data_IF_689121742514
#
_entry.id   IF_689121742514
#
_cell.length_a   1.000
_cell.length_b   1.000
_cell.length_c   1.000
_cell.angle_alpha   90.00
_cell.angle_beta   90.00
_cell.angle_gamma   90.00
#
_symmetry.space_group_name_H-M   'P 1'
#
loop_
_entity.id
_entity.type
_entity.pdbx_description
1 polymer ?
#
# COMPACT_ATOMS: atom_id res chain seq x y z
N UNK A 1 -3.76 -26.00 1.35
CA UNK A 1 -4.66 -25.47 0.98
C UNK A 1 -3.97 -25.43 -0.51
N UNK A 2 -4.60 -25.87 -1.15
CA UNK A 2 -4.00 -26.15 -2.82
C UNK A 2 -4.74 -24.70 -3.42
N UNK A 3 -4.21 -24.52 -4.64
CA UNK A 3 -4.69 -23.64 -5.76
C UNK A 3 -6.39 -24.12 -6.07
N UNK A 4 -7.04 -25.69 -5.60
CA UNK A 4 -7.66 -25.50 -6.09
C UNK A 4 -9.01 -25.58 -4.76
N UNK A 5 -8.24 -25.04 -3.47
CA UNK A 5 -9.36 -25.16 -2.54
C UNK A 5 -9.33 -23.93 -2.03
N UNK A 6 -9.32 -22.59 -3.27
CA UNK A 6 -9.42 -21.48 -2.99
C UNK A 6 -10.96 -21.16 -3.44
N UNK A 7 -11.87 -21.04 -2.50
CA UNK A 7 -13.29 -20.42 -3.07
C UNK A 7 -13.00 -19.17 -3.90
N UNK A 8 -14.26 -19.83 -5.22
CA UNK A 8 -14.98 -18.66 -6.01
C UNK A 8 -15.35 -17.70 -5.12
N UNK A 9 -14.36 -16.18 -5.72
CA UNK A 9 -14.67 -14.91 -5.20
C UNK A 9 -16.22 -14.63 -5.25
N UNK A 10 -16.74 -15.16 -6.77
CA UNK A 10 -18.18 -14.62 -6.55
C UNK A 10 -18.97 -15.50 -5.69
N UNK A 11 -18.74 -16.88 -5.22
CA UNK A 11 -19.54 -17.51 -4.36
C UNK A 11 -19.28 -17.24 -3.24
N UNK A 12 -18.04 -16.68 -2.17
CA UNK A 12 -17.96 -15.82 -1.32
C UNK A 12 -18.92 -15.03 -1.15
N UNK A 13 -18.98 -13.80 -2.28
CA UNK A 13 -20.34 -12.81 -2.14
C UNK A 13 -21.09 -12.77 -1.97
N UNK A 14 -21.67 -14.10 -2.85
CA UNK A 14 -23.25 -15.08 -2.68
C UNK A 14 -23.51 -15.27 -1.68
N UNK A 15 -22.58 -16.31 -0.87
CA UNK A 15 -22.86 -16.75 0.46
C UNK A 15 -22.75 -15.84 1.73
N UNK A 16 -21.82 -14.57 1.70
CA UNK A 16 -21.69 -13.82 2.61
C UNK A 16 -20.64 -14.28 3.62
N UNK A 17 -19.76 -15.58 3.00
CA UNK A 17 -19.24 -16.06 3.98
C UNK A 17 -17.92 -15.41 4.13
N UNK A 18 -17.23 -15.25 5.39
CA UNK A 18 -16.02 -14.88 6.05
C UNK A 18 -14.49 -15.33 5.04
N UNK A 19 -13.92 -14.54 4.22
CA UNK A 19 -12.67 -15.58 4.28
C UNK A 19 -11.57 -15.56 5.10
N UNK A 20 -11.96 -15.84 6.30
CA UNK A 20 -11.29 -16.26 7.60
C UNK A 20 -10.30 -16.65 7.59
N UNK A 21 -10.49 -18.58 7.31
CA UNK A 21 -9.35 -19.36 6.96
C UNK A 21 -8.28 -18.99 7.01
N UNK A 22 -7.12 -19.14 7.66
CA UNK A 22 -5.36 -19.13 7.51
C UNK A 22 -5.50 -18.05 7.80
N UNK A 23 -6.42 -17.13 8.98
CA UNK A 23 -6.27 -15.67 9.44
C UNK A 23 -5.54 -16.00 10.91
N UNK A 24 -5.29 -14.80 11.28
CA UNK A 24 -5.11 -15.23 12.78
C UNK A 24 -6.50 -15.60 13.79
N UNK A 25 -6.32 -16.22 14.78
CA UNK A 25 -7.57 -16.93 15.09
C UNK A 25 -8.63 -17.97 14.82
N UNK A 26 -8.08 -18.32 13.31
CA UNK A 26 -8.63 -19.42 12.08
C UNK A 26 -7.72 -20.18 11.62
N UNK A 27 -6.50 -20.37 12.07
CA UNK A 27 -5.55 -21.44 11.93
C UNK A 27 -5.83 -22.67 12.10
N UNK A 28 -5.73 -23.70 11.33
CA UNK A 28 -5.12 -25.53 11.27
C UNK A 28 -3.77 -25.50 12.14
N UNK A 29 -3.79 -26.63 12.95
CA UNK A 29 -2.43 -26.92 13.24
C UNK A 29 -1.53 -27.09 12.55
N UNK A 30 -1.78 -27.43 11.15
CA UNK A 30 -0.59 -27.34 10.05
C UNK A 30 -0.25 -26.20 9.27
N UNK A 31 -1.35 -24.74 9.49
CA UNK A 31 -0.71 -23.52 9.31
C UNK A 31 -0.30 -23.05 10.46
N UNK A 32 -0.28 -23.15 11.93
CA UNK A 32 0.32 -22.85 13.12
C UNK A 32 1.87 -23.36 12.88
N UNK A 33 1.82 -25.02 12.50
CA UNK A 33 3.45 -24.83 12.21
C UNK A 33 3.70 -24.21 11.43
N UNK A 34 3.34 -24.23 10.10
CA UNK A 34 4.18 -23.18 9.11
C UNK A 34 4.27 -21.77 9.52
N UNK A 35 2.83 -21.33 10.38
CA UNK A 35 3.74 -19.76 10.48
C UNK A 35 5.10 -19.99 11.96
N UNK A 36 4.97 -20.99 12.58
CA UNK A 36 6.26 -20.95 13.52
C UNK A 36 7.37 -21.41 12.49
N UNK A 37 7.72 -22.13 11.65
CA UNK A 37 8.57 -21.90 10.63
C UNK A 37 9.21 -21.16 10.13
N UNK A 38 8.23 -20.30 9.62
CA UNK A 38 7.75 -18.65 9.00
C UNK A 38 8.94 -17.93 10.23
N UNK A 39 8.49 -17.91 11.28
CA UNK A 39 9.12 -17.25 12.38
C UNK A 39 10.46 -17.48 12.98
N UNK A 40 10.75 -18.48 13.14
CA UNK A 40 12.31 -19.36 13.19
C UNK A 40 13.00 -18.73 11.99
N UNK A 41 12.89 -18.31 10.74
CA UNK A 41 13.23 -18.29 9.64
C UNK A 41 13.45 -16.35 9.65
N UNK A 42 12.60 -15.99 10.22
CA UNK A 42 12.72 -14.21 10.45
C UNK A 42 13.61 -14.22 11.33
N UNK A 43 13.86 -15.08 12.65
CA UNK A 43 14.44 -14.41 13.83
C UNK A 43 15.79 -15.11 13.60
N UNK A 44 15.94 -15.96 12.79
CA UNK A 44 17.60 -16.21 12.30
C UNK A 44 18.02 -14.72 11.41
N UNK A 45 17.26 -14.73 10.28
CA UNK A 45 17.56 -13.45 9.32
C UNK A 45 17.72 -12.44 10.01
N UNK A 46 17.14 -11.76 10.89
CA UNK A 46 17.41 -10.55 12.21
C UNK A 46 18.93 -10.55 12.41
N UNK A 47 19.04 -11.99 13.01
CA UNK A 47 20.30 -12.49 13.66
C UNK A 47 21.60 -11.96 12.77
N UNK A 48 21.28 -12.20 11.55
CA UNK A 48 22.27 -12.63 10.24
C UNK A 48 22.23 -11.48 9.52
N UNK A 49 21.74 -10.59 10.21
CA UNK A 49 21.29 -9.24 9.41
C UNK A 49 21.35 -7.73 10.05
N UNK A 50 21.38 -8.50 11.76
CA UNK A 50 21.35 -7.14 12.68
C UNK A 50 22.02 -5.85 12.46
N UNK A 51 22.70 -5.73 11.68
CA UNK A 51 23.22 -3.97 11.43
C UNK A 51 23.54 -4.09 9.84
N UNK A 52 23.51 -4.56 9.01
CA UNK A 52 23.72 -4.63 7.72
C UNK A 52 22.40 -3.05 7.04
N UNK A 53 22.74 -2.39 6.56
CA UNK A 53 21.50 -1.34 6.17
C UNK A 53 21.88 -1.70 4.61
N UNK A 54 20.48 -1.43 4.44
CA UNK A 54 19.91 -1.81 2.80
C UNK A 54 20.38 -0.63 2.24
N UNK A 55 20.96 -0.93 0.84
CA UNK A 55 21.03 0.41 0.33
C UNK A 55 20.01 0.88 -0.34
N UNK A 56 19.38 2.39 -0.51
CA UNK A 56 18.26 2.95 -1.18
C UNK A 56 18.99 2.96 -2.76
N UNK A 57 18.25 2.39 -3.57
CA UNK A 57 18.65 2.34 -5.08
C UNK A 57 17.40 3.33 -5.32
N UNK A 58 18.14 4.45 -6.23
CA UNK A 58 17.43 5.39 -6.66
C UNK A 58 16.94 5.16 -8.30
N UNK A 59 16.64 3.91 -8.33
CA UNK A 59 16.82 3.53 -9.75
C UNK A 59 15.14 3.00 -10.44
N UNK A 60 13.85 3.05 -9.59
CA UNK A 60 12.92 2.90 -10.44
C UNK A 60 11.59 4.04 -9.83
N UNK A 61 12.11 4.34 -8.41
CA UNK A 61 10.86 5.62 -8.68
C UNK A 61 11.72 7.03 -8.58
N UNK A 62 11.85 7.63 -9.52
CA UNK A 62 12.55 8.78 -10.15
C UNK A 62 12.22 9.92 -8.86
N UNK A 63 13.05 10.78 -8.30
CA UNK A 63 12.20 11.69 -7.45
C UNK A 63 11.94 13.14 -8.63
N UNK A 64 11.06 12.19 -8.21
CA UNK A 64 9.68 13.31 -8.75
C UNK A 64 9.28 14.73 -7.88
N UNK A 65 10.09 14.91 -7.10
CA UNK A 65 10.50 15.92 -6.42
C UNK A 65 11.83 17.12 -6.32
N UNK A 66 11.59 18.54 -6.49
CA UNK A 66 12.25 19.41 -7.14
C UNK A 66 13.46 19.42 -6.40
N UNK A 67 13.38 18.83 -4.91
CA UNK A 67 14.17 18.91 -3.78
C UNK A 67 15.38 17.68 -4.05
N UNK A 68 14.83 16.81 -4.59
CA UNK A 68 16.11 15.45 -5.09
C UNK A 68 16.83 15.64 -6.51
N UNK A 69 16.10 16.91 -6.94
CA UNK A 69 16.73 17.10 -8.58
C UNK A 69 17.90 18.62 -8.14
N UNK A 70 17.66 18.63 -6.73
CA UNK A 70 18.74 20.30 -6.31
C UNK A 70 18.16 21.05 -6.86
N UNK A 71 16.73 21.44 -6.91
CA UNK A 71 16.11 22.41 -7.54
C UNK A 71 15.86 23.55 -6.00
N UNK A 72 15.97 24.82 -6.06
CA UNK A 72 15.39 25.61 -5.06
C UNK A 72 13.87 26.05 -5.10
N UNK A 73 12.62 25.95 -4.33
CA UNK A 73 11.43 26.14 -4.67
C UNK A 73 10.90 27.66 -5.12
N UNK A 74 12.03 28.54 -4.06
CA UNK A 74 12.07 30.00 -4.46
C UNK A 74 12.63 30.24 -5.82
N UNK A 75 13.37 29.59 -6.70
CA UNK A 75 13.68 29.70 -8.12
C UNK A 75 12.70 29.27 -8.94
N UNK A 76 11.57 30.35 -9.04
CA UNK A 76 10.70 30.03 -10.38
C UNK A 76 11.31 29.69 -11.24
N UNK A 77 11.97 30.12 -12.11
CA UNK A 77 12.30 29.38 -13.11
C UNK A 77 13.21 28.26 -13.73
N UNK A 78 13.93 27.83 -12.25
CA UNK A 78 14.59 26.56 -12.61
C UNK A 78 13.29 25.62 -12.16
N UNK A 79 12.10 26.04 -11.28
CA UNK A 79 10.86 24.97 -11.22
C UNK A 79 10.37 24.67 -12.65
N UNK A 80 9.91 25.67 -13.09
CA UNK A 80 9.28 25.96 -14.74
C UNK A 80 10.16 25.08 -15.53
N UNK A 81 11.28 25.22 -15.57
CA UNK A 81 12.32 24.55 -16.54
C UNK A 81 12.21 22.87 -15.99
N UNK A 82 11.92 22.39 -14.74
CA UNK A 82 12.44 20.86 -14.37
C UNK A 82 11.33 20.36 -14.60
N UNK A 83 10.01 21.03 -14.42
CA UNK A 83 8.24 20.61 -14.97
C UNK A 83 8.43 20.40 -16.58
N UNK A 84 9.19 21.27 -17.19
CA UNK A 84 9.18 21.25 -18.69
C UNK A 84 9.54 20.31 -19.29
N UNK A 85 11.20 19.87 -18.69
CA UNK A 85 11.59 18.71 -19.43
C UNK A 85 11.42 17.56 -18.74
N UNK A 86 10.80 17.73 -17.64
CA UNK A 86 9.68 16.01 -17.36
C UNK A 86 8.54 16.32 -17.99
N UNK A 87 7.99 16.98 -18.58
CA UNK A 87 6.58 16.86 -19.18
C UNK A 87 7.25 16.84 -21.04
N UNK A 88 8.12 17.15 -21.22
CA UNK A 88 8.42 17.41 -22.54
C UNK A 88 8.23 16.13 -23.29
N UNK A 89 8.89 15.49 -22.48
CA UNK A 89 9.23 13.88 -22.73
C UNK A 89 7.58 13.20 -23.31
N UNK A 90 6.55 14.20 -22.72
CA UNK A 90 4.89 14.06 -22.76
C UNK A 90 4.29 14.58 -24.27
N UNK A 91 5.31 15.13 -24.93
CA UNK A 91 4.60 16.17 -26.22
C UNK A 91 3.20 16.96 -26.14
N UNK A 92 3.30 18.62 -26.26
CA UNK A 92 2.65 18.93 -26.55
C UNK A 92 1.32 19.30 -25.43
N UNK A 93 1.58 19.32 -23.94
CA UNK A 93 0.39 19.86 -23.11
C UNK A 93 1.26 21.29 -22.63
N UNK A 94 0.71 22.21 -22.56
CA UNK A 94 1.05 23.57 -22.44
C UNK A 94 0.43 23.72 -20.70
N UNK A 95 1.56 23.46 -19.85
CA UNK A 95 1.20 22.61 -18.23
C UNK A 95 1.17 24.06 -17.65
N UNK A 96 -0.23 24.14 -16.86
CA UNK A 96 -0.06 25.21 -15.82
C UNK A 96 0.68 25.25 -14.68
N UNK A 97 1.64 25.63 -15.17
CA UNK A 97 2.91 26.11 -14.27
C UNK A 97 2.97 26.84 -13.35
N UNK A 98 2.08 28.11 -13.64
CA UNK A 98 2.08 29.11 -11.99
C UNK A 98 1.02 28.39 -10.82
N UNK A 99 -0.61 27.31 -11.53
CA UNK A 99 -1.02 26.76 -10.28
C UNK A 99 0.16 25.68 -9.55
N UNK A 100 0.32 24.61 -10.46
CA UNK A 100 1.27 23.63 -9.95
C UNK A 100 2.50 24.16 -9.14
N UNK A 101 3.07 25.05 -9.33
CA UNK A 101 4.70 25.68 -8.46
C UNK A 101 4.24 26.61 -7.48
N UNK A 102 2.16 26.91 -7.19
CA UNK A 102 2.29 27.93 -6.04
C UNK A 102 1.67 26.77 -5.13
N UNK A 103 0.95 25.47 -5.53
CA UNK A 103 1.01 24.33 -4.88
C UNK A 103 1.94 23.54 -4.33
N UNK A 104 3.15 23.84 -5.20
CA UNK A 104 4.33 22.70 -4.41
C UNK A 104 4.95 23.63 -3.50
N UNK A 105 4.62 24.52 -3.61
CA UNK A 105 5.73 25.52 -2.42
C UNK A 105 4.97 25.30 -1.03
N UNK A 106 3.51 25.62 -1.29
CA UNK A 106 2.57 25.48 0.10
C UNK A 106 3.17 24.06 0.29
N UNK A 107 2.93 22.75 -0.40
CA UNK A 107 2.66 21.39 0.20
C UNK A 107 4.35 21.42 0.79
N UNK A 108 5.54 21.60 -0.02
CA UNK A 108 6.29 21.22 0.32
C UNK A 108 6.68 22.14 2.37
N UNK A 109 6.54 23.52 1.81
CA UNK A 109 6.91 24.04 3.50
C UNK A 109 5.97 22.97 4.55
N UNK A 110 4.86 22.22 4.15
CA UNK A 110 4.21 21.85 5.00
C UNK A 110 4.06 20.17 5.41
N UNK A 111 5.44 19.57 4.65
CA UNK A 111 5.02 17.90 4.76
C UNK A 111 6.60 17.85 4.57
N UNK A 112 7.72 18.76 4.02
CA UNK A 112 8.80 17.73 3.85
C UNK A 112 10.13 18.50 4.61
N UNK A 113 10.07 18.10 5.85
CA UNK A 113 11.14 18.08 7.35
C UNK A 113 12.65 18.38 6.51
N UNK A 114 13.74 19.10 6.95
CA UNK A 114 15.00 19.18 6.60
C UNK A 114 15.50 17.88 6.84
N UNK A 115 15.01 16.69 8.06
CA UNK A 115 15.23 15.48 7.67
C UNK A 115 15.04 14.60 7.98
N UNK A 116 14.33 13.46 7.32
CA UNK A 116 13.72 12.13 7.79
C UNK A 116 14.51 11.55 8.95
N UNK A 117 13.87 10.76 9.99
CA UNK A 117 14.95 9.65 10.93
C UNK A 117 13.76 8.61 10.84
N UNK A 118 14.36 7.50 10.57
CA UNK A 118 13.49 6.68 10.13
C UNK A 118 13.34 5.82 11.81
N UNK A 119 12.50 5.34 11.73
CA UNK A 119 11.68 4.32 12.68
C UNK A 119 13.15 3.37 13.33
N UNK A 120 13.19 3.23 14.94
CA UNK A 120 14.34 2.03 15.14
C UNK A 120 16.07 2.42 15.14
N UNK A 121 16.22 3.92 14.42
CA UNK A 121 17.33 3.95 14.12
C UNK A 121 18.63 4.39 15.15
N UNK A 122 19.49 4.25 15.09
CA UNK A 122 20.19 5.18 15.69
C UNK A 122 20.97 5.82 14.22
N UNK A 123 21.37 6.65 14.42
CA UNK A 123 21.24 7.79 13.22
C UNK A 123 22.06 7.60 11.92
N UNK A 124 22.76 6.35 12.29
CA UNK A 124 23.72 5.63 10.94
C UNK A 124 23.05 4.53 10.28
N UNK A 125 21.97 3.71 10.72
CA UNK A 125 21.35 2.48 10.12
C UNK A 125 20.36 2.97 9.73
N UNK A 126 19.86 3.41 8.94
CA UNK A 126 18.23 3.65 8.45
C UNK A 126 17.39 2.84 8.26
N UNK A 127 17.82 1.93 7.52
CA UNK A 127 17.22 0.88 6.69
C UNK A 127 17.36 -0.33 6.93
N UNK A 128 17.76 -1.32 7.59
CA UNK A 128 17.94 -2.69 8.11
C UNK A 128 16.99 -3.47 7.63
N UNK A 129 17.00 -4.56 7.38
CA UNK A 129 15.40 -5.48 7.10
C UNK A 129 14.89 -5.69 8.50
N UNK A 130 15.02 -5.79 9.74
CA UNK A 130 14.47 -5.62 10.99
C UNK A 130 13.58 -4.45 11.36
N UNK A 131 14.39 -3.16 10.72
CA UNK A 131 13.60 -1.66 10.98
C UNK A 131 12.27 -1.59 10.13
N UNK A 132 12.42 -2.13 8.72
CA UNK A 132 11.95 -2.03 7.64
C UNK A 132 10.50 -3.20 7.89
N UNK A 133 10.87 -4.41 8.51
CA UNK A 133 9.59 -5.83 8.68
C UNK A 133 8.88 -4.59 9.78
N UNK A 134 9.72 -3.91 10.78
CA UNK A 134 8.73 -3.58 12.06
C UNK A 134 7.79 -2.48 11.23
N UNK A 135 8.06 -1.57 11.07
CA UNK A 135 7.29 -0.37 9.94
C UNK A 135 6.87 -1.22 8.86
N UNK A 136 6.72 -2.18 8.15
CA UNK A 136 5.97 -3.25 7.39
C UNK A 136 4.50 -3.60 8.53
N UNK A 137 5.13 -4.26 9.20
CA UNK A 137 4.16 -5.00 10.44
C UNK A 137 3.14 -3.98 10.91
N UNK A 138 3.63 -2.54 10.98
CA UNK A 138 2.69 -1.68 11.58
C UNK A 138 1.39 -1.20 10.21
N UNK A 139 1.01 -1.73 9.32
CA UNK A 139 0.56 -1.37 8.49
C UNK A 139 -0.88 -2.39 8.40
N UNK A 140 -0.67 -3.27 9.83
CA UNK A 140 -1.52 -4.50 10.19
C UNK A 140 -1.68 -4.77 11.61
N UNK A 141 -2.64 -5.35 11.62
CA UNK A 141 -3.31 -5.79 13.12
C UNK A 141 -2.19 -6.33 14.04
N UNK A 142 -1.44 -7.12 13.69
CA UNK A 142 -0.26 -7.49 14.30
C UNK A 142 0.59 -7.80 13.02
N UNK A 143 1.83 -8.48 13.54
CA UNK A 143 3.41 -8.85 12.23
C UNK A 143 2.72 -10.26 12.18
N UNK A 144 2.10 -11.13 12.83
CA UNK A 144 1.43 -12.60 12.33
C UNK A 144 0.72 -11.99 11.36
N UNK A 145 -0.16 -11.44 10.97
CA UNK A 145 -1.25 -10.77 10.36
C UNK A 145 -0.11 -10.57 8.65
N UNK A 146 1.02 -9.32 8.81
CA UNK A 146 1.54 -9.21 7.44
C UNK A 146 2.74 -10.84 7.30
N UNK A 147 3.11 -11.73 8.24
CA UNK A 147 3.57 -13.08 7.82
C UNK A 147 2.54 -14.01 7.29
N UNK A 148 1.48 -13.78 7.34
CA UNK A 148 0.00 -14.85 7.25
C UNK A 148 0.31 -14.67 5.62
N UNK A 149 -0.02 -13.18 5.02
CA UNK A 149 -0.25 -12.85 3.84
C UNK A 149 0.86 -13.48 2.84
N UNK A 150 1.91 -13.62 3.27
CA UNK A 150 3.06 -14.39 2.84
C UNK A 150 3.08 -15.87 2.42
N UNK A 151 2.49 -16.45 3.81
CA UNK A 151 1.96 -17.99 3.38
C UNK A 151 0.85 -18.27 2.79
N UNK A 152 -0.11 -17.59 3.01
CA UNK A 152 -1.53 -17.53 2.22
C UNK A 152 -1.08 -17.61 0.69
N UNK A 153 0.07 -16.12 0.19
CA UNK A 153 -0.02 -16.79 -1.02
C UNK A 153 0.88 -17.45 -2.07
N UNK A 154 1.75 -18.08 -1.33
CA UNK A 154 2.12 -19.09 -1.43
C UNK A 154 1.93 -20.54 -1.32
N UNK A 155 0.84 -20.83 -0.99
CA UNK A 155 0.05 -22.07 -0.47
C UNK A 155 0.44 -22.31 0.33
N UNK A 156 0.83 -21.80 1.24
CA UNK A 156 1.75 -22.66 2.65
C UNK A 156 3.55 -23.19 2.52
N UNK A 157 3.95 -22.76 1.43
CA UNK A 157 5.59 -23.27 1.57
C UNK A 157 6.37 -22.31 2.01
N UNK A 158 6.66 -22.77 3.00
CA UNK A 158 7.45 -21.52 3.88
C UNK A 158 8.58 -21.09 3.20
N UNK A 159 9.67 -22.30 2.39
CA UNK A 159 10.72 -21.30 2.29
C UNK A 159 10.12 -20.21 1.32
N UNK A 160 9.11 -20.43 -0.08
CA UNK A 160 8.58 -19.46 -0.92
C UNK A 160 8.51 -18.15 -0.29
N UNK A 161 7.59 -18.59 0.40
CA UNK A 161 6.97 -17.27 1.79
C UNK A 161 7.94 -16.58 2.25
N UNK A 162 9.14 -16.94 2.43
CA UNK A 162 9.89 -16.42 3.10
C UNK A 162 11.23 -15.40 2.50
N UNK A 163 11.37 -16.27 1.50
CA UNK A 163 12.17 -15.62 -0.16
C UNK A 163 11.18 -14.14 -0.41
N UNK A 164 10.20 -15.13 -0.54
CA UNK A 164 9.54 -13.29 -1.05
C UNK A 164 8.71 -11.93 -0.52
N UNK A 165 8.80 -12.40 1.36
CA UNK A 165 9.32 -11.31 2.29
C UNK A 165 10.26 -11.05 2.33
N UNK A 166 11.63 -11.47 2.15
CA UNK A 166 12.99 -10.62 2.43
C UNK A 166 12.78 -9.59 1.00
N UNK A 167 12.60 -10.20 -0.11
CA UNK A 167 12.47 -9.35 -1.19
C UNK A 167 11.56 -8.11 -1.06
N UNK A 168 10.48 -8.58 -0.32
CA UNK A 168 9.69 -7.39 -0.17
C UNK A 168 10.08 -6.42 0.53
N UNK A 169 10.69 -6.76 1.94
CA UNK A 169 11.71 -5.83 2.52
C UNK A 169 12.53 -5.06 2.26
N UNK A 170 13.50 -5.96 1.06
CA UNK A 170 14.51 -5.81 0.65
C UNK A 170 14.07 -4.50 -0.94
N UNK A 171 12.83 -4.09 -1.19
CA UNK A 171 12.24 -3.49 -2.31
C UNK A 171 11.60 -2.19 -1.10
N UNK A 172 10.93 -2.38 -0.07
CA UNK A 172 10.34 -1.20 0.78
C UNK A 172 11.87 -0.24 0.95
N UNK A 173 12.71 -0.75 1.75
CA UNK A 173 14.08 -0.46 1.98
C UNK A 173 14.17 0.45 0.88
N UNK A 174 14.69 0.06 -0.11
CA UNK A 174 15.31 0.62 -1.70
C UNK A 174 14.46 1.68 -1.99
N UNK A 175 13.29 1.01 -2.41
CA UNK A 175 12.11 2.04 -2.71
C UNK A 175 12.00 3.39 -2.00
N UNK A 176 12.64 3.51 -0.45
CA UNK A 176 12.48 4.71 0.75
C UNK A 176 11.09 4.76 1.09
N UNK A 177 9.94 3.79 0.89
CA UNK A 177 8.69 3.49 1.44
C UNK A 177 8.37 4.47 2.66
N UNK A 178 9.09 4.23 3.82
CA UNK A 178 9.09 5.02 5.34
C UNK A 178 9.04 6.55 4.25
N UNK A 179 9.96 7.00 3.48
CA UNK A 179 9.94 8.73 3.37
C UNK A 179 8.87 9.17 2.42
N UNK A 180 8.53 7.92 1.57
CA UNK A 180 7.54 8.77 0.64
C UNK A 180 6.35 8.69 1.36
N UNK A 181 5.88 8.01 2.91
CA UNK A 181 4.88 8.11 3.35
C UNK A 181 5.16 9.76 4.69
N UNK A 182 6.54 9.92 4.83
CA UNK A 182 6.34 10.91 5.77
C UNK A 182 6.21 12.08 4.79
N UNK A 183 6.48 12.08 3.22
CA UNK A 183 6.78 13.00 2.19
C UNK A 183 5.24 13.54 1.84
N UNK A 184 4.31 12.19 2.13
CA UNK A 184 2.48 12.43 1.64
C UNK A 184 2.73 12.60 0.37
N UNK A 185 1.31 12.93 0.39
CA UNK A 185 0.25 13.52 -1.15
C UNK A 185 1.12 14.66 -1.88
N UNK A 186 1.77 14.93 -0.90
CA UNK A 186 2.37 16.68 -1.58
C UNK A 186 3.22 16.16 -2.16
N UNK A 187 3.75 15.07 -2.04
CA UNK A 187 5.01 15.13 -2.99
C UNK A 187 5.34 13.78 -4.39
N UNK A 188 3.50 13.87 -4.57
CA UNK A 188 3.46 13.11 -5.84
C UNK A 188 2.83 14.02 -6.54
N UNK A 189 2.55 13.78 -8.15
CA UNK A 189 2.33 14.24 -8.86
C UNK A 189 0.73 15.32 -9.36
N UNK A 190 0.35 15.83 -9.04
CA UNK A 190 -0.31 17.03 -8.36
C UNK A 190 -2.14 16.51 -9.29
N UNK A 191 -1.11 16.74 -10.60
CA UNK A 191 -2.53 16.61 -11.82
C UNK A 191 -3.05 15.06 -11.48
N UNK A 192 -2.67 13.99 -10.88
CA UNK A 192 -3.25 12.58 -10.34
C UNK A 192 -4.14 12.85 -9.36
N UNK A 193 -3.60 13.83 -8.53
CA UNK A 193 -4.33 13.95 -7.69
C UNK A 193 -5.52 15.18 -7.20
N UNK A 194 -5.18 15.97 -8.53
CA UNK A 194 -6.57 17.00 -8.56
C UNK A 194 -7.68 16.26 -9.69
N UNK A 195 -7.49 15.42 -10.67
CA UNK A 195 -8.27 14.89 -11.32
C UNK A 195 -8.97 13.70 -10.59
N UNK A 196 -8.35 13.42 -9.52
CA UNK A 196 -8.88 12.29 -8.91
C UNK A 196 -8.71 11.11 -9.77
N UNK A 197 -7.59 10.50 -9.64
CA UNK A 197 -7.21 9.56 -10.62
C UNK A 197 -7.53 8.21 -9.51
N UNK A 198 -7.58 8.44 -8.24
CA UNK A 198 -7.63 7.26 -7.22
C UNK A 198 -8.69 7.43 -6.77
N UNK A 199 -9.89 6.73 -5.98
CA UNK A 199 -10.95 7.86 -5.52
C UNK A 199 -10.72 6.29 -4.11
N UNK A 200 -11.41 6.90 -3.34
CA UNK A 200 -11.95 5.83 -2.16
C UNK A 200 -13.33 5.93 -1.41
N UNK A 201 -14.28 5.34 -1.83
CA UNK A 201 -15.54 5.40 -2.15
C UNK A 201 -16.33 4.04 -1.73
N UNK A 202 -17.24 4.26 -0.35
CA UNK A 202 -18.14 2.97 -0.39
C UNK A 202 -17.49 1.79 0.34
N UNK A 203 -18.26 0.86 0.95
CA UNK A 203 -17.69 -0.57 0.97
C UNK A 203 -18.28 -1.52 0.00
N UNK A 204 -17.57 -2.64 -0.07
CA UNK A 204 -17.82 -4.15 -0.34
C UNK A 204 -19.20 -4.54 0.10
N UNK A 205 -19.92 -6.19 -0.35
CA UNK A 205 -20.82 -6.50 0.52
C UNK A 205 -19.87 -7.18 1.75
N UNK A 206 -19.09 -7.44 1.72
CA UNK A 206 -18.10 -8.34 3.09
C UNK A 206 -17.96 -6.80 3.82
N UNK A 207 -17.93 -5.53 4.02
CA UNK A 207 -17.73 -4.69 4.64
C UNK A 207 -16.19 -4.05 4.19
N UNK A 208 -15.58 -4.60 3.43
CA UNK A 208 -14.51 -3.82 2.91
C UNK A 208 -14.26 -2.51 2.23
N UNK A 209 -13.61 -1.88 2.28
CA UNK A 209 -13.52 -0.29 1.80
C UNK A 209 -12.74 -0.58 0.42
N UNK A 210 -13.55 0.05 -0.20
CA UNK A 210 -13.46 0.15 -1.94
C UNK A 210 -12.50 1.30 -2.04
N UNK A 211 -11.66 0.81 -3.29
CA UNK A 211 -10.57 1.49 -3.85
C UNK A 211 -11.31 1.81 -5.41
N UNK A 212 -11.56 2.59 -5.45
CA UNK A 212 -11.41 2.95 -7.37
C UNK A 212 -10.56 3.29 -8.38
N UNK A 213 -10.38 3.08 -9.56
CA UNK A 213 -9.23 3.82 -9.89
C UNK A 213 -9.77 3.76 -11.42
N UNK A 214 -9.96 5.42 -11.53
CA UNK A 214 -10.37 5.81 -13.15
C UNK A 214 -9.45 6.03 -14.49
N UNK A 215 -9.28 4.60 -14.59
CA UNK A 215 -8.29 4.61 -15.48
C UNK A 215 -8.53 5.77 -16.60
N UNK A 216 -9.66 6.36 -17.27
CA UNK A 216 -9.70 6.98 -17.99
C UNK A 216 -8.76 8.47 -18.04
N UNK A 217 -8.39 8.25 -16.65
CA UNK A 217 -7.54 9.63 -16.42
C UNK A 217 -6.16 9.45 -15.99
N UNK A 218 -6.14 8.21 -16.47
CA UNK A 218 -4.11 7.57 -16.50
C UNK A 218 -3.76 7.91 -17.62
N UNK A 219 -3.54 8.98 -18.24
CA UNK A 219 -2.51 9.13 -19.31
C UNK A 219 -1.08 9.15 -19.59
N UNK A 220 -0.24 8.28 -19.72
CA UNK A 220 0.99 7.87 -19.55
C UNK A 220 2.12 8.66 -20.30
N UNK A 221 1.66 9.34 -21.57
CA UNK A 221 2.81 10.69 -21.72
C UNK A 221 2.37 11.67 -21.51
N UNK A 222 1.56 12.19 -20.39
CA UNK A 222 1.55 13.22 -19.23
C UNK A 222 2.38 13.12 -17.96
N UNK A 223 3.23 11.95 -17.60
CA UNK A 223 3.96 11.74 -17.08
C UNK A 223 5.42 11.43 -17.04
N UNK A 224 6.30 11.97 -16.25
CA UNK A 224 7.69 11.63 -16.13
C UNK A 224 7.09 9.83 -15.67
N UNK A 225 9.27 9.09 -16.16
CA UNK A 225 8.95 7.51 -15.66
C UNK A 225 8.82 7.56 -14.13
N UNK A 226 8.36 6.74 -13.46
CA UNK A 226 8.73 6.71 -12.08
C UNK A 226 7.28 7.11 -11.64
N UNK A 227 6.74 8.03 -12.10
CA UNK A 227 5.56 8.47 -11.29
C UNK A 227 4.69 7.83 -11.54
N UNK A 228 3.93 6.91 -12.20
CA UNK A 228 2.85 6.17 -11.92
C UNK A 228 3.25 5.01 -10.50
N UNK A 229 4.49 5.02 -10.90
CA UNK A 229 5.23 3.51 -9.68
C UNK A 229 4.86 4.06 -8.12
N UNK A 230 5.57 5.54 -8.14
CA UNK A 230 5.67 6.20 -6.47
C UNK A 230 3.79 6.61 -6.37
N UNK A 231 3.31 7.12 -7.50
CA UNK A 231 1.64 7.43 -6.90
C UNK A 231 1.23 5.82 -6.64
N UNK A 232 1.55 4.48 -7.36
CA UNK A 232 1.11 3.74 -6.83
C UNK A 232 1.33 3.07 -6.00
N UNK A 233 2.44 3.09 -5.13
CA UNK A 233 3.13 2.32 -3.96
C UNK A 233 2.63 3.17 -2.67
N UNK A 234 2.11 4.82 -2.84
CA UNK A 234 1.60 5.56 -2.12
C UNK A 234 0.04 5.25 -2.09
N UNK A 235 -0.51 4.90 -3.05
CA UNK A 235 -2.31 4.66 -2.91
C UNK A 235 -1.84 2.85 -2.17
N UNK A 236 -1.03 2.11 -2.34
CA UNK A 236 -0.98 0.85 -1.90
C UNK A 236 -0.81 0.99 -0.35
N UNK A 237 -0.20 1.68 -0.14
CA UNK A 237 0.43 1.60 1.85
C UNK A 237 -0.98 2.53 2.29
N UNK A 238 -1.72 3.44 1.60
CA UNK A 238 -2.74 3.76 2.09
C UNK A 238 -4.16 3.03 2.02
N UNK A 239 -3.98 1.92 1.55
CA UNK A 239 -5.12 1.42 0.97
C UNK A 239 -4.89 0.37 2.20
N UNK A 240 -3.74 0.05 2.41
CA UNK A 240 -3.17 -1.39 3.55
C UNK A 240 -3.93 -0.49 4.73
N UNK A 241 -3.10 0.78 4.97
CA UNK A 241 -3.76 1.23 6.38
C UNK A 241 -4.87 1.53 6.91
N UNK A 242 -5.77 1.72 5.50
CA UNK A 242 -7.37 2.01 5.95
C UNK A 242 -7.83 0.17 5.90
N UNK A 243 -7.53 -0.56 5.19
CA UNK A 243 -7.94 -1.86 5.48
C UNK A 243 -7.62 -2.60 6.74
N UNK A 244 -6.36 -2.12 7.36
CA UNK A 244 -6.27 -2.72 8.82
C UNK A 244 -7.17 -2.40 9.28
N UNK A 245 -8.56 -1.38 9.42
CA UNK A 245 -9.71 -1.07 10.22
C UNK A 245 -10.46 -1.88 10.11
N UNK A 246 -10.77 -3.37 8.93
CA UNK A 246 -11.70 -3.79 8.39
C UNK A 246 -11.38 -4.94 7.70
N UNK A 247 -10.71 -5.53 8.66
CA UNK A 247 -10.02 -6.70 8.55
C UNK A 247 -8.95 -7.40 7.33
N UNK A 248 -7.78 -5.88 7.38
CA UNK A 248 -7.35 -6.56 6.49
C UNK A 248 -7.22 -6.12 5.18
N UNK A 249 -8.38 -6.18 4.37
CA UNK A 249 -8.51 -6.50 3.07
C UNK A 249 -9.66 -5.45 2.48
N UNK A 250 -8.89 -5.03 1.01
CA UNK A 250 -9.78 -4.14 0.42
C UNK A 250 -10.59 -4.69 -0.79
N UNK A 251 -11.74 -4.07 -1.31
CA UNK A 251 -11.67 -4.06 -2.83
C UNK A 251 -11.58 -2.92 -3.35
N UNK A 252 -10.91 -3.69 -5.13
CA UNK A 252 -9.74 -2.13 -6.31
C UNK A 252 -10.88 -2.83 -7.24
N UNK A 253 -11.59 -1.58 -7.73
CA UNK A 253 -12.16 -1.39 -8.35
C UNK A 253 -11.66 -0.30 -10.14
N UNK A 254 -11.93 -1.34 -10.61
CA UNK A 254 -10.71 -0.59 -12.27
C UNK A 254 -11.96 -0.06 -12.89
N UNK A 255 -11.97 1.00 -12.81
CA UNK A 255 -13.31 1.61 -13.30
C UNK A 255 -12.50 2.03 -15.39
N UNK A 256 -13.16 1.59 -15.93
CA UNK A 256 -12.88 1.32 -17.42
C UNK A 256 -13.90 2.45 -18.46
N UNK A 257 -14.25 3.31 -17.90
CA UNK A 257 -15.53 3.82 -18.50
C UNK A 257 -14.95 4.95 -19.59
N UNK A 258 -15.18 5.04 -20.06
CA UNK A 258 -14.10 6.05 -21.19
C UNK A 258 -12.65 5.73 -21.47
N UNK A 259 -12.24 4.25 -21.23
CA UNK A 259 -10.93 3.98 -21.50
C UNK A 259 -10.82 4.29 -22.78
N UNK A 260 -9.23 4.72 -23.36
CA UNK A 260 -8.99 4.82 -24.89
C UNK A 260 -7.63 3.96 -24.86
N UNK A 261 -7.01 4.50 -26.30
CA UNK A 261 -5.70 3.92 -26.44
C UNK A 261 -4.47 4.33 -25.66
N UNK A 262 -4.58 5.80 -25.60
CA UNK A 262 -3.77 6.66 -25.04
C UNK A 262 -3.51 6.37 -23.35
N UNK A 263 -4.72 5.64 -22.63
CA UNK A 263 -4.56 5.08 -21.05
C UNK A 263 -3.84 3.36 -20.94
N UNK A 264 -3.36 3.22 -22.15
CA UNK A 264 -2.27 2.07 -22.39
C UNK A 264 -1.19 1.98 -21.45
N UNK A 265 -0.98 1.91 -20.82
CA UNK A 265 0.95 1.60 -19.85
C UNK A 265 0.91 0.09 -19.80
N UNK A 266 1.13 -0.49 -20.55
CA UNK A 266 1.91 -2.12 -20.64
C UNK A 266 2.88 -2.33 -19.60
N UNK A 267 3.72 -1.37 -19.76
CA UNK A 267 5.66 -1.63 -18.71
C UNK A 267 4.53 -1.38 -17.39
N UNK A 268 3.69 -0.19 -17.29
CA UNK A 268 3.35 0.29 -16.05
C UNK A 268 2.27 -0.90 -15.32
N UNK A 269 2.05 -1.59 -15.88
CA UNK A 269 0.81 -2.26 -15.45
C UNK A 269 1.54 -3.46 -14.76
N UNK A 270 2.63 -4.50 -15.74
CA UNK A 270 3.60 -4.94 -15.75
C UNK A 270 4.19 -4.80 -13.99
N UNK A 271 5.07 -3.82 -13.90
CA UNK A 271 5.33 -3.12 -12.84
C UNK A 271 4.27 -3.11 -11.38
N UNK A 272 3.20 -2.76 -11.75
CA UNK A 272 2.00 -2.63 -10.91
C UNK A 272 1.70 -3.79 -10.07
N UNK A 273 1.57 -4.84 -11.24
CA UNK A 273 1.25 -6.42 -10.40
C UNK A 273 2.36 -7.27 -10.13
N UNK A 274 3.73 -6.92 -10.29
CA UNK A 274 4.71 -7.54 -9.68
C UNK A 274 4.29 -6.80 -8.33
N UNK A 275 4.41 -5.13 -8.43
CA UNK A 275 3.95 -4.99 -6.83
C UNK A 275 3.04 -5.24 -5.71
N UNK A 276 2.07 -5.51 -6.25
CA UNK A 276 0.73 -5.96 -5.22
C UNK A 276 1.21 -7.29 -5.25
N UNK A 277 2.04 -8.23 -6.29
CA UNK A 277 2.17 -9.68 -6.11
C UNK A 277 3.11 -9.97 -5.26
N UNK A 278 4.27 -9.45 -5.03
CA UNK A 278 5.37 -9.31 -4.51
C UNK A 278 5.21 -8.64 -2.89
N UNK A 279 4.79 -7.71 -2.63
CA UNK A 279 5.25 -6.44 -1.74
C UNK A 279 4.11 -6.32 -1.20
N UNK A 280 2.69 -6.40 -1.60
CA UNK A 280 1.18 -6.98 -1.37
C UNK A 280 0.48 -7.70 -1.11
N UNK A 281 0.91 -8.67 -0.85
CA UNK A 281 0.26 -10.20 -0.90
C UNK A 281 -0.86 -10.22 -0.50
N UNK A 282 -2.24 -10.52 -1.01
CA UNK A 282 -3.32 -10.61 -0.28
C UNK A 282 -4.36 -9.92 0.24
N UNK A 283 -3.51 -8.71 0.04
CA UNK A 283 -4.36 -7.03 0.90
C UNK A 283 -5.60 -6.92 0.02
N UNK A 284 -5.68 -7.22 -1.30
CA UNK A 284 -7.13 -7.20 -2.07
C UNK A 284 -7.75 -8.69 -1.82
N UNK A 285 -9.06 -8.18 -1.55
CA UNK A 285 -9.99 -9.14 -1.45
C UNK A 285 -10.85 -9.87 -3.07
N UNK A 286 -11.20 -8.35 -3.72
CA UNK A 286 -11.14 -8.54 -4.65
C UNK A 286 -10.84 -7.39 -6.05
N UNK A 287 -10.99 -8.01 -6.73
CA UNK A 287 -10.25 -6.68 -8.36
C UNK A 287 -11.48 -6.69 -9.14
N UNK A 288 -12.06 -5.84 -9.20
CA UNK A 288 -13.05 -5.76 -10.50
C UNK A 288 -12.96 -5.01 -11.17
N UNK A 289 -12.77 -5.23 -12.45
CA UNK A 289 -12.60 -4.68 -13.78
C UNK A 289 -14.18 -4.37 -14.44
N UNK A 290 -14.25 -3.23 -14.15
CA UNK A 290 -15.83 -2.44 -14.65
C UNK A 290 -15.85 -2.40 -16.02
N UNK A 291 -16.07 -2.94 -17.06
CA UNK A 291 -15.39 -2.47 -18.10
C UNK A 291 -16.40 -3.20 -19.47
N UNK A 292 -17.15 -2.75 -20.77
CA UNK A 292 -18.08 -3.21 -21.27
C UNK A 292 -17.24 -2.85 -22.77
N UNK A 293 -16.22 -2.71 -23.02
CA UNK A 293 -15.92 -2.06 -23.87
C UNK A 293 -14.71 -3.31 -25.25
N UNK A 294 -15.13 -3.39 -26.67
CA UNK A 294 -14.33 -4.31 -27.13
C UNK A 294 -12.67 -4.06 -26.93
N UNK A 295 -12.17 -2.66 -26.93
CA UNK A 295 -10.53 -2.14 -26.86
C UNK A 295 -10.26 -2.73 -25.17
N UNK A 296 -11.31 -2.85 -24.55
CA UNK A 296 -10.99 -3.13 -23.32
C UNK A 296 -10.41 -4.99 -23.56
N UNK A 297 -11.30 -5.20 -23.84
CA UNK A 297 -11.00 -6.90 -24.53
C UNK A 297 -9.93 -7.81 -25.00
N UNK A 298 -9.21 -6.54 -26.07
CA UNK A 298 -8.34 -6.72 -26.56
C UNK A 298 -6.99 -6.58 -25.63
N UNK A 299 -7.27 -5.65 -24.82
CA UNK A 299 -6.24 -5.42 -23.58
C UNK A 299 -6.06 -6.27 -22.32
N UNK A 300 -7.30 -6.91 -21.84
CA UNK A 300 -7.30 -7.48 -21.16
C UNK A 300 -6.31 -8.95 -21.59
N UNK A 301 -6.72 -9.80 -22.42
CA UNK A 301 -6.39 -11.11 -23.30
C UNK A 301 -4.68 -10.45 -23.08
N UNK A 302 -4.00 -9.48 -23.01
CA UNK A 302 -2.74 -9.62 -22.66
C UNK A 302 -2.45 -9.28 -21.68
N UNK A 303 -2.75 -8.75 -20.72
CA UNK A 303 -2.73 -8.79 -19.36
C UNK A 303 -3.32 -9.59 -18.31
N UNK A 304 -4.07 -10.43 -18.47
CA UNK A 304 -4.93 -11.62 -17.79
C UNK A 304 -3.70 -13.02 -17.86
N UNK A 305 -2.85 -12.97 -19.05
CA UNK A 305 -1.61 -13.72 -19.18
C UNK A 305 -0.15 -13.55 -17.89
N UNK A 306 -0.69 -12.07 -17.84
CA UNK A 306 0.65 -12.16 -16.48
C UNK A 306 -0.07 -12.13 -15.11
N UNK A 307 -1.12 -12.39 -14.56
CA UNK A 307 -1.39 -12.76 -13.54
C UNK A 307 -1.36 -13.91 -12.56
N UNK A 308 -0.54 -13.44 -11.43
CA UNK A 308 -0.51 -14.67 -10.72
C UNK A 308 -1.93 -15.34 -10.45
N UNK A 309 -1.90 -16.41 -10.61
CA UNK A 309 -3.63 -17.88 -9.90
C UNK A 309 -3.69 -17.57 -9.18
N UNK A 310 -3.20 -17.13 -8.01
CA UNK A 310 -4.35 -16.71 -6.72
C UNK A 310 -4.93 -15.13 -7.26
N UNK A 311 -4.01 -14.02 -7.73
CA UNK A 311 -5.02 -12.77 -7.94
C UNK A 311 -6.16 -13.04 -9.28
N UNK A 312 -5.72 -14.06 -10.25
CA UNK A 312 -6.85 -14.01 -11.25
C UNK A 312 -7.77 -15.27 -11.00
N UNK A 313 -7.78 -15.47 -9.89
CA UNK A 313 -8.99 -16.18 -8.86
C UNK A 313 -9.87 -14.86 -8.62
N UNK A 314 -9.44 -13.83 -7.76
CA UNK A 314 -9.94 -12.44 -7.39
C UNK A 314 -10.05 -11.72 -8.28
N UNK A 315 -9.88 -11.78 -9.45
CA UNK A 315 -10.17 -10.56 -10.72
C UNK A 315 -11.30 -11.36 -11.22
N UNK A 316 -12.51 -9.89 -11.48
CA UNK A 316 -13.75 -10.48 -12.12
C UNK A 316 -13.97 -8.84 -13.06
N UNK A 317 -14.65 -9.62 -14.17
CA UNK A 317 -15.35 -8.44 -14.65
C UNK A 317 -16.77 -7.94 -14.94
N UNK A 318 -16.76 -6.62 -14.42
CA UNK A 318 -18.47 -6.39 -14.39
C UNK A 318 -18.71 -5.60 -15.96
N UNK A 319 -19.48 -5.92 -16.14
CA UNK A 319 -19.81 -4.85 -17.47
C UNK A 319 -20.68 -4.18 -17.50
N UNK A 320 -21.49 -4.51 -16.34
CA UNK A 320 -22.46 -3.14 -16.31
C UNK A 320 -22.93 -3.14 -14.70
N UNK A 321 -23.81 -1.96 -14.22
CA UNK A 321 -24.10 -1.94 -12.84
C UNK A 321 -24.72 -3.27 -12.03
N UNK A 322 -25.41 -4.11 -12.66
CA UNK A 322 -26.06 -4.69 -12.12
C UNK A 322 -25.07 -5.86 -11.96
N UNK A 323 -24.05 -6.58 -12.80
CA UNK A 323 -23.04 -7.40 -12.62
C UNK A 323 -21.89 -6.50 -11.46
N UNK A 324 -21.60 -5.28 -11.04
CA UNK A 324 -21.36 -4.70 -10.36
C UNK A 324 -21.56 -5.07 -8.70
N UNK A 325 -23.39 -4.82 -8.87
CA UNK A 325 -24.11 -5.04 -7.80
C UNK A 325 -24.02 -6.12 -7.08
N UNK A 326 -23.51 -7.02 -7.71
CA UNK A 326 -23.00 -8.70 -7.07
C UNK A 326 -21.85 -8.14 -5.91
N UNK A 327 -21.27 -7.32 -6.07
CA UNK A 327 -20.26 -7.08 -5.22
C UNK A 327 -20.46 -6.17 -4.05
N UNK A 328 -21.30 -5.10 -4.20
CA UNK A 328 -21.60 -4.02 -3.83
C UNK A 328 -22.76 -3.40 -3.81
N UNK A 329 -23.53 -2.95 -2.89
CA UNK A 329 -24.71 -2.31 -2.65
C UNK A 329 -24.91 -1.03 -3.37
N UNK A 330 -25.95 -0.89 -4.27
CA UNK A 330 -26.58 0.50 -5.42
C UNK A 330 -25.86 2.12 -4.53
N UNK A 331 -25.94 1.81 -2.93
CA UNK A 331 -25.62 3.21 -2.31
C UNK A 331 -24.22 3.40 -2.08
N UNK A 332 -23.47 2.10 -2.53
CA UNK A 332 -21.96 1.91 -1.86
C UNK A 332 -21.25 2.24 -3.43
N UNK A 333 -22.10 2.58 -4.25
CA UNK A 333 -21.72 2.76 -6.11
C UNK A 333 -21.57 4.08 -6.24
N UNK A 334 -20.58 4.67 -7.09
CA UNK A 334 -20.04 5.86 -7.41
C UNK A 334 -21.76 6.12 -8.22
N UNK A 335 -22.34 7.71 -8.44
CA UNK A 335 -23.31 8.09 -9.43
C UNK A 335 -22.65 8.10 -10.98
N UNK A 336 -21.69 8.68 -10.96
CA UNK A 336 -21.01 8.63 -12.89
C UNK A 336 -20.86 6.92 -13.11
N UNK A 337 -20.56 5.86 -12.00
CA UNK A 337 -20.98 4.79 -12.19
C UNK A 337 -22.13 3.66 -12.57
N UNK A 338 -23.26 4.43 -12.20
CA UNK A 338 -24.47 4.56 -11.97
C UNK A 338 -25.46 3.88 -11.20
N UNK A 339 -24.18 4.31 -9.71
CA UNK A 339 -25.08 4.04 -8.50
C UNK A 339 -25.85 5.27 -8.03
N UNK A 340 -25.60 5.19 -6.71
CA UNK A 340 -26.37 6.18 -6.12
C UNK A 340 -25.35 6.84 -4.71
N UNK A 341 -24.24 6.72 -4.69
CA UNK A 341 -23.05 7.48 -3.61
C UNK A 341 -23.02 8.08 -4.45
N UNK A 342 -23.30 9.69 -3.88
CA UNK A 342 -22.95 10.88 -4.35
C UNK A 342 -21.39 11.40 -4.14
N UNK A 343 -20.29 11.80 -4.98
CA UNK A 343 -19.04 11.43 -4.30
C UNK A 343 -18.48 12.97 -4.96
N UNK A 344 -18.47 13.80 -5.10
CA UNK A 344 -17.76 15.49 -5.66
C UNK A 344 -16.83 14.96 -4.68
N UNK A 345 -15.61 14.41 -5.48
CA UNK A 345 -14.21 14.67 -5.25
C UNK A 345 -13.65 15.85 -5.42
N UNK A 346 -12.88 16.26 -4.69
CA UNK A 346 -12.45 17.68 -4.70
C UNK A 346 -10.48 16.86 -3.70
N UNK A 347 -9.98 17.15 -4.30
CA UNK A 347 -8.49 17.67 -3.76
C UNK A 347 -8.24 18.46 -3.00
N UNK A 348 -7.85 18.53 -1.56
CA UNK A 348 -7.56 19.41 -0.27
C UNK A 348 -6.24 19.35 -0.01
N UNK A 349 -5.51 20.26 -0.45
CA UNK A 349 -3.69 20.27 -0.06
C UNK A 349 -3.75 20.20 0.77
N UNK A 350 -2.23 19.79 1.29
CA UNK A 350 -2.04 19.27 2.58
C UNK A 350 -1.46 21.37 3.05
N UNK A 351 -1.45 21.43 4.26
CA UNK A 351 -1.01 22.57 5.07
C UNK A 351 -0.10 22.18 6.11
N UNK A 352 0.77 23.57 6.60
CA UNK A 352 1.97 23.10 7.57
C UNK A 352 0.90 22.65 9.01
N UNK A 353 0.10 22.96 9.23
CA UNK A 353 -0.47 22.84 10.66
C UNK A 353 -1.11 20.97 10.82
N UNK A 354 -1.84 20.79 9.65
CA UNK A 354 -2.19 19.27 9.85
C UNK A 354 -1.39 18.49 10.24
N UNK A 355 0.62 18.56 9.71
CA UNK A 355 1.34 17.79 9.98
C UNK A 355 2.46 18.38 11.09
N UNK A 356 1.79 19.19 12.14
CA UNK A 356 2.55 19.79 13.17
C UNK A 356 3.52 18.40 14.41
N UNK A 357 2.45 17.27 14.36
CA UNK A 357 2.88 16.13 14.93
C UNK A 357 4.56 15.70 14.88
N UNK A 358 4.68 15.79 13.25
CA UNK A 358 5.75 15.09 12.86
C UNK A 358 7.37 15.81 13.16
N UNK A 359 6.52 17.06 13.58
CA UNK A 359 8.04 17.65 13.96
C UNK A 359 7.98 18.04 15.47
N UNK A 360 6.99 17.13 15.71
CA UNK A 360 7.47 17.14 17.80
C UNK A 360 8.37 15.66 17.85
N UNK A 361 9.57 16.30 17.86
CA UNK A 361 10.79 15.23 18.02
C UNK A 361 10.70 14.43 19.60
N UNK A 362 9.86 15.22 20.47
CA UNK A 362 10.14 14.52 21.83
C UNK A 362 8.95 14.00 22.20
N UNK A 363 7.59 14.11 21.69
CA UNK A 363 6.41 13.12 21.91
C UNK A 363 6.45 12.25 20.96
N UNK A 364 7.02 12.46 19.70
CA UNK A 364 7.57 10.91 18.60
C UNK A 364 8.67 10.17 19.21
N UNK A 365 9.98 11.02 19.67
CA UNK A 365 10.78 9.72 20.33
C UNK A 365 10.03 9.12 21.37
N UNK A 366 9.37 9.34 22.42
CA UNK A 366 8.83 8.58 23.25
C UNK A 366 7.75 7.23 22.84
N UNK A 367 6.95 7.48 21.66
CA UNK A 367 6.06 7.09 20.83
C UNK A 367 6.99 5.35 19.59
N UNK A 368 8.01 5.98 19.39
CA UNK A 368 9.39 5.42 18.89
C UNK A 368 9.67 4.26 19.85
N UNK A 369 10.36 4.48 21.28
CA UNK A 369 10.87 3.78 22.25
C UNK A 369 9.24 2.83 22.55
N UNK A 370 7.98 3.61 22.87
CA UNK A 370 6.89 2.85 23.41
C UNK A 370 6.71 1.56 22.50
N UNK A 371 6.45 1.99 20.64
CA UNK A 371 6.77 0.87 19.73
C UNK A 371 7.90 -0.03 19.90
N UNK A 372 9.25 0.08 19.72
CA UNK A 372 10.58 -0.37 20.31
C UNK A 372 9.94 -1.39 21.30
N UNK A 373 9.57 -1.16 22.51
CA UNK A 373 9.86 -2.01 23.49
C UNK A 373 8.27 -2.91 23.73
N UNK A 374 7.18 -2.60 23.13
CA UNK A 374 6.23 -3.36 22.38
C UNK A 374 6.73 -4.27 21.09
N UNK A 375 7.62 -4.37 20.49
CA UNK A 375 8.05 -5.06 19.72
C UNK A 375 9.31 -5.99 19.98
N UNK A 376 9.57 -5.83 21.10
CA UNK A 376 10.44 -6.24 21.81
C UNK A 376 9.92 -7.14 22.56
N UNK A 377 9.00 -7.20 23.26
CA UNK A 377 7.87 -8.12 23.98
C UNK A 377 7.21 -9.02 23.01
N UNK A 378 7.04 -8.46 21.83
CA UNK A 378 6.52 -9.49 21.09
C UNK A 378 7.35 -10.66 20.76
N UNK A 379 8.73 -10.61 19.96
CA UNK A 379 9.68 -10.55 19.44
C UNK A 379 10.03 -11.48 20.80
N UNK A 380 10.43 -11.66 22.09
CA UNK A 380 10.57 -12.05 23.04
C UNK A 380 9.77 -13.41 23.40
N UNK A 381 8.49 -13.54 23.40
CA UNK A 381 7.55 -13.87 23.41
C UNK A 381 6.92 -14.87 22.18
N UNK A 382 7.09 -14.42 21.03
CA UNK A 382 7.25 -15.29 19.87
C UNK A 382 8.70 -16.54 19.65
N UNK A 383 9.75 -15.99 20.65
CA UNK A 383 10.72 -16.95 20.56
C UNK A 383 10.46 -18.02 21.52
N UNK A 384 9.76 -17.63 22.75
CA UNK A 384 9.25 -18.86 23.81
C UNK A 384 7.99 -19.58 22.99
N UNK A 385 7.43 -18.91 21.66
CA UNK A 385 6.21 -20.08 21.42
C UNK A 385 7.01 -20.77 20.69
N UNK A 386 7.67 -20.47 19.79
CA UNK A 386 8.31 -20.80 18.29
C UNK A 386 9.23 -21.94 18.87
N UNK A 387 9.89 -21.92 20.06
CA UNK A 387 10.65 -23.23 21.09
C UNK A 387 9.76 -24.43 21.88
N UNK A 388 8.43 -23.98 21.94
CA UNK A 388 7.61 -25.07 22.14
C UNK A 388 6.98 -26.34 21.07
N UNK A 389 7.32 -27.54 20.87
CA UNK A 389 7.29 -28.62 19.93
C UNK A 389 5.44 -28.44 19.95
N UNK A 390 4.85 -28.38 20.62
CA UNK A 390 3.37 -28.32 20.63
C UNK A 390 2.77 -27.16 19.70
N UNK A 391 1.50 -27.84 18.98
CA UNK A 391 0.24 -27.18 18.12
C UNK A 391 -0.42 -26.69 19.43
N UNK A 392 -1.05 -25.41 19.29
CA UNK A 392 -2.48 -24.87 19.72
C UNK A 392 -1.98 -23.47 20.89
N UNK A 393 -0.52 -23.83 20.97
CA UNK A 393 -0.45 -22.34 21.85
C UNK A 393 -0.27 -20.88 20.99
N UNK A 394 -0.70 -21.08 19.68
CA UNK A 394 -1.08 -19.63 19.22
C UNK A 394 -1.48 -18.78 19.89
N UNK A 395 -2.58 -19.32 20.67
CA UNK A 395 -3.60 -17.97 21.62
C UNK A 395 -3.10 -18.39 23.07
N UNK A 396 -1.46 -17.98 23.12
CA UNK A 396 -0.76 -17.71 24.42
C UNK A 396 -1.39 -16.54 24.37
N UNK A 397 -1.44 -16.44 26.06
CA UNK A 397 -2.25 -14.83 26.67
C UNK A 397 -1.35 -13.88 26.24
N UNK A 398 0.16 -14.02 26.87
CA UNK A 398 1.32 -13.37 26.95
C UNK A 398 1.42 -13.29 25.43
N UNK A 399 0.98 -13.51 24.07
CA UNK A 399 1.76 -13.29 23.24
C UNK A 399 1.04 -12.90 21.95
N UNK A 400 -0.41 -12.62 22.56
CA UNK A 400 -1.64 -12.30 22.11
C UNK A 400 -1.44 -10.85 22.72
N UNK A 401 -1.66 -10.94 24.17
CA UNK A 401 -1.04 -9.52 24.70
C UNK A 401 -0.51 -8.93 24.35
N UNK A 402 0.61 -8.99 23.91
CA UNK A 402 1.80 -8.49 23.06
C UNK A 402 1.60 -7.76 21.59
N UNK A 403 0.58 -8.83 20.74
CA UNK A 403 0.27 -8.78 19.51
C UNK A 403 -0.48 -7.04 19.98
N UNK A 404 -1.71 -7.29 20.82
CA UNK A 404 -2.45 -6.06 21.21
C UNK A 404 -1.31 -4.73 21.34
N UNK A 405 -0.57 -5.00 22.16
CA UNK A 405 0.45 -3.32 22.64
C UNK A 405 1.27 -3.04 21.73
N UNK A 406 1.76 -4.07 20.81
CA UNK A 406 2.48 -3.36 19.32
C UNK A 406 1.30 -2.89 18.26
N UNK A 407 0.34 -3.35 18.16
CA UNK A 407 -0.85 -2.71 17.63
C UNK A 407 -1.48 -1.24 17.99
N UNK A 408 -1.62 -1.06 19.60
CA UNK A 408 -1.73 -0.30 20.09
C UNK A 408 -0.50 1.11 19.98
N UNK A 409 0.83 1.30 20.44
CA UNK A 409 2.02 1.75 19.91
C UNK A 409 1.91 2.01 18.37
N UNK A 410 1.32 1.27 17.57
CA UNK A 410 1.99 1.41 16.24
C UNK A 410 1.01 2.19 15.40
N UNK A 411 -0.03 2.23 16.42
CA UNK A 411 -1.73 3.12 16.06
C UNK A 411 -0.98 4.94 16.59
N UNK A 412 -0.60 4.65 17.62
CA UNK A 412 0.18 6.25 18.60
C UNK A 412 1.37 6.37 17.96
N UNK A 413 2.07 6.01 17.19
CA UNK A 413 3.25 6.37 16.60
C UNK A 413 2.57 7.28 15.00
N UNK A 414 1.92 6.41 14.40
CA UNK A 414 1.43 6.46 12.88
C UNK A 414 1.37 7.99 13.06
N UNK A 415 0.43 9.25 13.49
CA UNK A 415 0.49 10.35 13.11
C UNK A 415 1.85 11.19 13.42
N UNK A 416 3.30 10.45 14.20
CA UNK A 416 4.61 11.23 13.97
C UNK A 416 5.42 10.84 12.98
N UNK A 417 5.28 9.78 12.23
CA UNK A 417 5.71 9.16 11.11
C UNK A 417 5.29 9.45 9.56
N UNK A 418 4.23 10.27 9.53
CA UNK A 418 3.71 9.94 8.09
C UNK A 418 2.72 11.30 8.02
N UNK A 419 2.88 11.94 6.72
CA UNK A 419 2.18 13.09 6.26
C UNK A 419 0.34 12.60 6.10
N UNK A 420 -0.48 13.51 6.91
CA UNK A 420 -1.98 13.01 6.57
C UNK A 420 -2.78 12.78 5.15
N UNK A 421 -3.50 12.06 5.02
CA UNK A 421 -4.12 11.65 3.73
C UNK A 421 -4.97 12.53 3.59
N UNK A 422 -5.12 12.71 2.45
CA UNK A 422 -6.68 13.03 1.30
C UNK A 422 -7.73 12.52 2.77
N UNK A 423 -8.25 12.13 2.99
CA UNK A 423 -9.62 11.14 3.51
C UNK A 423 -9.15 11.64 5.08
N UNK A 424 -8.10 12.02 5.22
CA UNK A 424 -8.14 12.22 7.27
C UNK A 424 -7.96 13.73 7.31
N UNK A 425 -7.87 14.68 6.30
CA UNK A 425 -8.39 15.91 5.55
C UNK A 425 -9.81 16.28 5.54
N UNK A 426 -10.63 15.26 4.97
CA UNK A 426 -11.79 15.73 4.49
C UNK A 426 -12.77 15.11 5.50
N UNK A 427 -12.67 14.08 6.08
CA UNK A 427 -13.18 13.35 7.16
C UNK A 427 -13.83 14.43 8.14
#
# INVERSE_FOLDING_TARGET
MTITDIPNIIDVYKSGSNMDAGTVGHLTDAQERCLKEMWVKVLAHFEATASKPIKVTHSQIQPDSLESAGIAIDDADAVDQWYNANLEQASDIKTQTVRDKMHLDGVREAVVPGSFKPLFSDEQATRTFANTFWQACMLYSSPDCYLLMFLRATSWKVGVAFERLVKSIEWRASQAIDKLMWDGDGSLHHKMMDDGLVLRAGKDKLGNPVVIVRVKLSIPRERANGVAEKFAAYTLEQTAMIARRYGERAALVYDFTGFKRENMDLTFIKTLLNMISESYPQMLNVTILHANSWLFSGFWRIISSWLDPLVAKRTVIAKDINELQAFMDKSEILTDMGGALENEYKYVYPTKEENTKMFDTDERLRAEIELKTAADAFFETTKDWVAKPDVGGYADQARVQAAATFHAAALRLDSFIRARFLAERTA
#
